data_IF_634785479049
#
_entry.id   IF_634785479049
#
_cell.length_a   1.000
_cell.length_b   1.000
_cell.length_c   1.000
_cell.angle_alpha   90.00
_cell.angle_beta   90.00
_cell.angle_gamma   90.00
#
_symmetry.space_group_name_H-M   'P 1'
#
loop_
_entity.id
_entity.type
_entity.pdbx_description
1 polymer ?
#
# COMPACT_ATOMS: atom_id res chain seq x y z
N UNK A 1 43.19 -15.17 -14.28
CA UNK A 1 43.76 -16.03 -15.72
C UNK A 1 43.00 -15.70 -16.87
N UNK A 2 42.63 -14.38 -17.76
CA UNK A 2 41.92 -14.79 -18.67
C UNK A 2 42.21 -15.40 -19.88
N UNK A 3 41.11 -16.27 -20.20
CA UNK A 3 41.40 -16.96 -21.17
C UNK A 3 41.31 -16.51 -22.44
N UNK A 4 42.09 -16.28 -23.32
CA UNK A 4 42.21 -15.90 -24.71
C UNK A 4 41.16 -16.62 -25.38
N UNK A 5 40.67 -16.53 -26.68
CA UNK A 5 39.84 -17.10 -27.38
C UNK A 5 40.78 -17.55 -28.48
N UNK A 6 41.23 -19.17 -28.11
CA UNK A 6 42.28 -19.66 -29.61
C UNK A 6 42.38 -19.26 -30.80
N UNK A 7 40.80 -19.34 -31.25
CA UNK A 7 40.30 -19.18 -32.60
C UNK A 7 40.39 -17.70 -33.29
N UNK A 8 40.52 -16.92 -32.22
CA UNK A 8 41.04 -15.49 -33.08
C UNK A 8 42.87 -15.08 -32.84
N UNK A 9 42.86 -15.43 -34.21
CA UNK A 9 44.08 -15.80 -34.65
C UNK A 9 44.25 -14.56 -36.05
N UNK A 10 44.63 -13.65 -35.45
CA UNK A 10 45.06 -12.58 -37.41
C UNK A 10 45.94 -12.74 -37.95
N UNK A 11 46.31 -13.12 -38.43
CA UNK A 11 47.62 -13.69 -39.11
C UNK A 11 48.35 -12.76 -39.59
N UNK A 12 49.32 -11.87 -39.29
CA UNK A 12 49.77 -10.20 -40.17
C UNK A 12 51.04 -10.79 -41.36
N UNK A 13 50.33 -10.07 -42.29
CA UNK A 13 51.51 -10.64 -43.70
C UNK A 13 51.93 -9.35 -44.04
N UNK A 14 53.20 -9.34 -44.70
CA UNK A 14 53.71 -8.31 -45.43
C UNK A 14 52.62 -7.69 -46.86
N UNK A 15 52.04 -7.89 -46.94
CA UNK A 15 50.68 -7.37 -47.70
C UNK A 15 49.49 -6.45 -47.20
N UNK A 16 49.69 -6.77 -45.83
CA UNK A 16 48.24 -5.64 -44.86
C UNK A 16 48.94 -3.96 -45.37
N UNK A 17 47.78 -3.57 -45.53
CA UNK A 17 48.08 -1.96 -46.19
C UNK A 17 48.27 -1.55 -45.26
N UNK A 18 49.42 -0.33 -45.43
CA UNK A 18 50.11 0.28 -44.39
C UNK A 18 49.78 1.80 -44.05
N UNK A 19 47.97 1.64 -44.32
CA UNK A 19 47.62 3.16 -44.81
C UNK A 19 46.48 3.70 -43.22
N UNK A 20 46.82 3.09 -42.49
CA UNK A 20 46.05 3.42 -41.07
C UNK A 20 44.64 2.57 -41.30
N UNK A 21 44.12 2.53 -42.16
CA UNK A 21 42.86 1.33 -42.14
C UNK A 21 42.84 0.17 -41.51
N UNK A 22 44.20 -0.39 -41.03
CA UNK A 22 43.94 -1.79 -40.65
C UNK A 22 44.04 -1.10 -39.02
N UNK A 23 44.35 -0.48 -38.36
CA UNK A 23 44.54 -0.35 -37.04
C UNK A 23 42.90 0.50 -37.23
N UNK A 24 42.07 1.56 -37.86
CA UNK A 24 40.59 1.29 -37.83
C UNK A 24 39.96 0.63 -37.56
N UNK A 25 40.10 -0.53 -38.34
CA UNK A 25 39.20 -2.05 -38.18
C UNK A 25 39.47 -2.27 -36.98
N UNK A 26 40.71 -2.02 -36.15
CA UNK A 26 40.91 -2.46 -35.02
C UNK A 26 39.94 -2.05 -33.95
N UNK A 27 40.31 -0.88 -33.67
CA UNK A 27 39.51 0.14 -33.19
C UNK A 27 38.24 0.31 -33.21
N UNK A 28 37.96 0.05 -34.34
CA UNK A 28 36.13 -0.23 -34.67
C UNK A 28 35.32 -1.56 -33.77
N UNK A 29 36.32 -2.35 -33.59
CA UNK A 29 36.50 -3.53 -33.55
C UNK A 29 36.18 -3.97 -32.07
N UNK A 30 37.54 -2.86 -31.58
CA UNK A 30 37.40 -3.24 -29.93
C UNK A 30 36.33 -2.32 -29.13
N UNK A 31 36.16 -0.76 -29.88
CA UNK A 31 35.07 0.17 -29.93
C UNK A 31 33.40 -1.03 -29.28
N UNK A 32 33.53 -1.59 -30.74
CA UNK A 32 32.34 -2.64 -30.48
C UNK A 32 32.15 -3.50 -29.12
N UNK A 33 33.47 -4.15 -29.02
CA UNK A 33 33.05 -4.93 -27.83
C UNK A 33 33.08 -4.51 -26.19
N UNK A 34 34.05 -3.05 -26.00
CA UNK A 34 33.69 -2.27 -25.14
C UNK A 34 31.89 -1.92 -25.15
N UNK A 35 31.52 -1.55 -26.17
CA UNK A 35 30.14 -1.41 -25.80
C UNK A 35 29.04 -2.51 -25.45
N UNK A 36 29.59 -3.41 -26.39
CA UNK A 36 28.79 -4.72 -25.84
C UNK A 36 28.90 -5.16 -24.22
N UNK A 37 30.59 -5.10 -23.62
CA UNK A 37 30.41 -5.04 -22.41
C UNK A 37 29.43 -4.15 -21.54
N UNK A 38 29.87 -2.97 -22.12
CA UNK A 38 28.75 -2.02 -21.21
C UNK A 38 27.32 -2.17 -20.93
N UNK A 39 26.42 -2.35 -21.90
CA UNK A 39 25.48 -2.61 -22.26
C UNK A 39 25.34 -3.93 -21.46
N UNK A 40 26.00 -4.94 -21.50
CA UNK A 40 26.01 -5.79 -20.54
C UNK A 40 25.84 -5.71 -19.35
N UNK A 41 26.84 -5.15 -18.36
CA UNK A 41 26.97 -4.49 -17.32
C UNK A 41 25.86 -3.73 -16.93
N UNK A 42 25.25 -2.50 -17.70
CA UNK A 42 24.36 -1.79 -17.42
C UNK A 42 22.91 -2.59 -17.32
N UNK A 43 22.99 -3.51 -18.16
CA UNK A 43 21.89 -4.83 -17.65
C UNK A 43 21.76 -5.57 -16.50
N UNK A 44 22.90 -5.70 -16.44
CA UNK A 44 23.24 -6.80 -14.93
C UNK A 44 22.77 -5.87 -14.18
N UNK A 45 22.86 -4.53 -14.06
CA UNK A 45 23.15 -4.04 -12.93
C UNK A 45 21.37 -3.29 -13.00
N UNK A 46 21.38 -3.17 -13.77
CA UNK A 46 19.31 -3.22 -13.94
C UNK A 46 18.73 -4.30 -13.39
N UNK A 47 19.20 -5.27 -13.54
CA UNK A 47 18.84 -6.64 -13.31
C UNK A 47 19.05 -7.15 -12.09
N UNK A 48 20.31 -6.51 -10.98
CA UNK A 48 20.72 -6.42 -9.69
C UNK A 48 19.43 -5.50 -8.70
N UNK A 49 18.91 -4.56 -9.00
CA UNK A 49 18.23 -3.25 -8.88
C UNK A 49 16.74 -4.11 -8.89
N UNK A 50 16.75 -4.62 -10.35
CA UNK A 50 15.41 -4.89 -10.35
C UNK A 50 14.47 -6.62 -9.10
N UNK A 51 15.71 -7.19 -9.06
CA UNK A 51 15.88 -8.39 -7.94
C UNK A 51 16.14 -8.11 -6.59
N UNK A 52 16.16 -7.00 -5.92
CA UNK A 52 16.32 -6.55 -4.57
C UNK A 52 15.17 -6.46 -3.98
N UNK A 53 14.40 -5.09 -4.59
CA UNK A 53 13.01 -4.35 -3.99
C UNK A 53 12.02 -4.78 -5.14
N UNK A 54 11.17 -4.97 -5.26
CA UNK A 54 10.14 -5.41 -6.30
C UNK A 54 9.62 -3.69 -6.47
N UNK A 55 9.15 -3.93 -7.68
CA UNK A 55 8.60 -2.05 -7.91
C UNK A 55 7.00 -1.95 -6.99
N UNK A 56 6.78 -0.88 -6.52
CA UNK A 56 5.77 -0.91 -5.25
C UNK A 56 5.44 -1.22 -4.16
N UNK A 57 6.96 -2.22 -4.03
CA UNK A 57 6.93 -2.46 -2.57
C UNK A 57 7.30 -1.60 -1.78
N UNK A 58 6.95 -1.24 -0.63
CA UNK A 58 6.69 -0.32 1.12
C UNK A 58 7.91 -0.81 1.87
N UNK A 59 8.83 0.14 1.80
CA UNK A 59 10.25 -0.11 2.72
C UNK A 59 10.23 1.10 4.08
N UNK A 60 10.68 0.57 4.90
CA UNK A 60 11.07 1.78 5.87
C UNK A 60 12.69 1.86 5.81
N UNK A 61 12.74 3.30 5.15
CA UNK A 61 13.99 4.32 5.56
C UNK A 61 14.17 5.72 6.39
N UNK A 62 14.56 5.19 7.59
CA UNK A 62 14.56 5.88 8.94
C UNK A 62 15.61 6.73 8.50
N UNK A 63 16.82 6.32 8.11
CA UNK A 63 17.72 7.38 7.69
C UNK A 63 17.79 8.21 6.62
N UNK A 64 16.86 8.33 5.52
CA UNK A 64 16.84 8.97 4.61
C UNK A 64 17.54 8.70 3.32
N UNK A 65 17.99 7.79 2.97
CA UNK A 65 19.58 6.90 2.48
C UNK A 65 18.53 6.42 1.27
N UNK A 66 17.54 6.15 1.10
CA UNK A 66 17.25 4.84 0.06
C UNK A 66 17.04 6.32 -1.51
N UNK A 67 17.79 5.94 -2.67
CA UNK A 67 17.34 6.59 -3.37
C UNK A 67 16.79 7.20 -4.00
N UNK A 68 16.37 8.79 -4.04
CA UNK A 68 15.43 9.39 -4.92
C UNK A 68 14.87 9.30 -6.12
N UNK A 69 15.51 8.72 -6.81
CA UNK A 69 15.08 8.80 -8.40
C UNK A 69 14.65 7.06 -8.45
N UNK A 70 14.42 5.87 -7.31
CA UNK A 70 13.62 4.60 -7.07
C UNK A 70 13.30 4.60 -6.41
N UNK A 71 13.20 5.60 -5.46
CA UNK A 71 12.02 5.51 -4.24
C UNK A 71 11.44 6.84 -3.79
N UNK A 72 10.12 7.11 -3.51
CA UNK A 72 9.67 8.15 -3.15
C UNK A 72 8.84 8.17 -1.92
N UNK A 73 8.65 8.86 -0.85
CA UNK A 73 7.98 9.00 0.05
C UNK A 73 6.51 8.89 -0.25
N UNK A 74 5.98 7.95 1.06
CA UNK A 74 4.16 7.40 1.11
C UNK A 74 3.63 8.48 1.48
N UNK A 75 3.41 9.59 1.32
CA UNK A 75 3.20 11.03 1.69
C UNK A 75 2.18 11.69 0.66
N UNK A 76 1.27 10.94 -0.17
CA UNK A 76 -0.07 10.89 -1.07
C UNK A 76 0.87 12.54 -2.09
N UNK A 77 2.21 12.59 -2.00
CA UNK A 77 2.41 13.18 -3.37
C UNK A 77 2.07 12.71 -4.81
N UNK A 78 2.17 13.55 -5.54
CA UNK A 78 1.68 13.35 -6.96
C UNK A 78 2.94 13.19 -7.62
N UNK A 79 3.12 11.95 -8.28
CA UNK A 79 4.18 11.76 -8.89
C UNK A 79 3.85 11.60 -10.53
N UNK A 80 5.04 11.63 -11.58
CA UNK A 80 4.94 11.80 -12.68
C UNK A 80 4.43 10.42 -13.31
N UNK A 81 3.18 10.04 -14.11
CA UNK A 81 3.41 8.84 -14.95
C UNK A 81 4.15 8.05 -15.76
N UNK A 82 4.76 9.29 -16.71
CA UNK A 82 5.89 9.00 -18.21
C UNK A 82 6.91 8.51 -17.25
N UNK A 83 7.40 9.48 -16.08
CA UNK A 83 9.00 9.19 -15.49
C UNK A 83 8.71 7.75 -14.75
N UNK A 84 7.39 7.47 -14.02
CA UNK A 84 7.13 6.45 -13.25
C UNK A 84 5.89 5.42 -13.94
N UNK A 85 6.50 5.10 -15.32
CA UNK A 85 5.48 4.50 -16.24
C UNK A 85 4.64 2.81 -15.35
N UNK A 86 6.47 2.32 -15.48
CA UNK A 86 5.87 0.53 -14.56
C UNK A 86 5.51 0.87 -13.55
N UNK A 87 5.52 1.18 -12.41
CA UNK A 87 4.51 1.50 -11.51
C UNK A 87 3.07 1.84 -11.74
N UNK A 88 2.76 2.65 -12.45
CA UNK A 88 1.38 3.53 -12.56
C UNK A 88 0.89 1.90 -13.50
N UNK A 89 1.52 1.69 -14.45
CA UNK A 89 0.75 0.27 -15.38
C UNK A 89 0.76 -0.72 -14.37
N UNK A 90 1.16 -0.98 -12.93
CA UNK A 90 1.03 -2.02 -12.23
C UNK A 90 -0.12 -1.81 -11.18
N UNK A 91 -0.75 -0.82 -11.26
CA UNK A 91 -1.49 -0.59 -10.55
C UNK A 91 -3.18 -0.07 -11.73
N UNK A 92 -2.97 0.86 -12.83
CA UNK A 92 -3.69 1.13 -13.49
C UNK A 92 -4.57 0.66 -14.55
N UNK A 93 -5.93 0.70 -15.04
CA UNK A 93 -6.68 0.07 -16.08
C UNK A 93 -7.25 0.77 -16.28
N UNK A 94 -7.48 0.45 -18.56
CA UNK A 94 -8.77 1.42 -18.74
C UNK A 94 -9.95 0.33 -18.59
N UNK A 95 -10.70 1.48 -18.29
CA UNK A 95 -12.51 1.04 -18.57
C UNK A 95 -12.42 1.06 -20.05
N UNK A 96 -13.26 0.34 -20.71
CA UNK A 96 -13.68 0.66 -22.09
C UNK A 96 -14.83 1.09 -22.38
N UNK A 97 -15.65 -0.03 -21.58
CA UNK A 97 -17.39 0.75 -21.60
C UNK A 97 -18.04 -0.14 -20.32
N UNK A 98 -19.15 0.12 -19.65
CA UNK A 98 -19.88 -0.07 -18.96
C UNK A 98 -21.44 -0.71 -19.92
N UNK A 99 -21.26 -1.88 -19.55
CA UNK A 99 -22.81 -2.71 -19.97
C UNK A 99 -24.20 -2.48 -19.14
N UNK A 100 -24.96 -1.60 -19.16
CA UNK A 100 -25.98 -1.62 -18.05
C UNK A 100 -26.76 -2.98 -18.06
N UNK A 101 -26.89 -3.37 -18.84
CA UNK A 101 -28.36 -4.52 -19.16
C UNK A 101 -27.51 -5.80 -18.04
N UNK A 102 -26.38 -5.82 -17.82
CA UNK A 102 -25.67 -7.41 -17.35
C UNK A 102 -24.60 -6.43 -16.10
N UNK A 103 -24.70 -5.31 -15.46
CA UNK A 103 -23.74 -4.74 -14.42
C UNK A 103 -22.15 -4.91 -14.67
N UNK A 104 -22.27 -5.32 -15.94
CA UNK A 104 -20.30 -5.79 -16.08
C UNK A 104 -19.71 -4.47 -16.82
N UNK A 105 -18.64 -4.46 -15.96
CA UNK A 105 -17.73 -3.07 -16.19
C UNK A 105 -16.84 -3.92 -17.14
N UNK A 106 -16.19 -3.38 -18.37
CA UNK A 106 -15.37 -3.85 -19.37
C UNK A 106 -13.86 -3.65 -19.08
N UNK A 107 -13.11 -4.09 -19.05
CA UNK A 107 -11.66 -3.78 -18.78
C UNK A 107 -10.78 -5.09 -19.07
N UNK A 108 -9.77 -5.22 -20.49
CA UNK A 108 -9.13 -6.10 -20.66
C UNK A 108 -8.22 -6.54 -19.98
N UNK A 109 -7.86 -7.84 -20.04
CA UNK A 109 -7.15 -8.21 -18.99
C UNK A 109 -6.38 -7.52 -17.83
N UNK A 110 -7.57 -7.18 -16.75
CA UNK A 110 -7.46 -6.04 -15.99
C UNK A 110 -7.18 -7.28 -14.98
N UNK A 111 -6.86 -8.21 -14.39
CA UNK A 111 -5.87 -8.97 -13.67
C UNK A 111 -6.89 -8.90 -12.13
N UNK A 112 -7.87 -8.18 -12.41
CA UNK A 112 -8.78 -8.40 -11.07
C UNK A 112 -9.06 -9.64 -10.47
N UNK A 113 -9.08 -10.01 -8.65
CA UNK A 113 -10.25 -11.01 -7.91
C UNK A 113 -10.91 -10.74 -7.45
N UNK A 114 -11.70 -11.84 -7.34
CA UNK A 114 -13.03 -11.56 -6.01
C UNK A 114 -12.98 -10.92 -5.29
N UNK A 115 -13.38 -10.37 -4.43
CA UNK A 115 -13.29 -9.10 -3.24
C UNK A 115 -12.74 -7.83 -3.09
N UNK A 116 -11.64 -7.98 -4.49
CA UNK A 116 -10.58 -7.21 -4.26
C UNK A 116 -11.10 -5.41 -4.54
N UNK A 117 -10.09 -4.67 -3.80
CA UNK A 117 -10.91 -2.95 -3.66
C UNK A 117 -10.47 -2.03 -5.32
N UNK A 118 -11.13 -1.56 -5.91
CA UNK A 118 -11.08 -0.71 -6.75
C UNK A 118 -11.91 0.86 -6.82
N UNK A 119 -10.84 1.58 -7.31
CA UNK A 119 -11.54 2.64 -7.53
C UNK A 119 -11.33 3.36 -9.52
N UNK A 120 -12.56 4.96 -9.48
CA UNK A 120 -12.63 5.09 -10.65
C UNK A 120 -12.46 6.73 -10.91
N UNK A 121 -11.79 6.79 -11.92
CA UNK A 121 -11.69 8.08 -12.29
C UNK A 121 -13.27 9.00 -12.81
N UNK A 122 -14.44 8.31 -13.14
CA UNK A 122 -15.23 9.12 -13.47
C UNK A 122 -16.78 9.40 -12.55
N UNK A 123 -17.44 9.73 -12.64
CA UNK A 123 -18.97 9.65 -12.15
C UNK A 123 -19.77 9.51 -13.37
N UNK A 124 -20.87 8.38 -12.98
CA UNK A 124 -21.81 8.06 -14.30
C UNK A 124 -22.25 6.59 -14.06
N UNK A 125 -23.55 6.44 -14.49
CA UNK A 125 -23.72 5.02 -14.34
C UNK A 125 -23.73 3.99 -13.40
N UNK A 126 -24.31 4.65 -12.31
CA UNK A 126 -24.31 3.81 -11.03
C UNK A 126 -22.60 4.28 -10.21
N UNK A 127 -21.79 4.42 -10.54
CA UNK A 127 -20.44 4.25 -10.26
C UNK A 127 -20.15 6.31 -9.69
N UNK A 128 -19.61 6.50 -8.63
CA UNK A 128 -18.99 7.31 -8.44
C UNK A 128 -17.46 7.65 -8.34
N UNK A 129 -16.86 8.93 -8.55
CA UNK A 129 -15.41 8.81 -8.58
C UNK A 129 -14.49 8.51 -7.27
N UNK A 130 -13.61 8.39 -7.18
CA UNK A 130 -12.84 7.55 -6.10
C UNK A 130 -13.02 7.41 -4.82
N UNK A 131 -14.58 6.68 -5.02
CA UNK A 131 -15.14 5.68 -4.14
C UNK A 131 -14.76 4.27 -4.39
N UNK A 132 -14.72 3.58 -2.82
CA UNK A 132 -13.88 2.15 -3.47
C UNK A 132 -15.23 1.38 -3.37
N UNK A 133 -14.80 0.14 -4.32
CA UNK A 133 -15.83 -0.69 -4.70
C UNK A 133 -14.95 -1.74 -4.43
N UNK A 134 -15.93 -3.08 -4.00
CA UNK A 134 -15.53 -4.62 -4.42
C UNK A 134 -15.37 -4.92 -5.69
N UNK A 135 -14.72 -5.73 -6.50
CA UNK A 135 -14.59 -6.42 -7.28
C UNK A 135 -15.73 -7.69 -6.70
N UNK A 136 -17.05 -7.98 -7.69
CA UNK A 136 -17.44 -9.28 -8.13
C UNK A 136 -17.66 -9.98 -9.21
N UNK A 137 -17.50 -11.47 -9.38
CA UNK A 137 -17.69 -12.17 -10.73
C UNK A 137 -16.39 -12.12 -11.89
N UNK A 138 -15.17 -11.56 -11.09
CA UNK A 138 -14.40 -10.96 -11.96
C UNK A 138 -14.13 -12.40 -13.60
N UNK A 139 -14.25 -11.79 -14.72
CA UNK A 139 -13.55 -12.93 -15.88
C UNK A 139 -12.44 -12.51 -15.89
N UNK A 140 -11.50 -12.52 -17.57
CA UNK A 140 -10.98 -12.13 -17.84
C UNK A 140 -10.51 -10.74 -18.32
N UNK A 141 -11.82 -9.97 -18.75
CA UNK A 141 -12.27 -9.10 -19.31
C UNK A 141 -13.00 -8.15 -18.80
N UNK A 142 -14.13 -8.38 -18.02
CA UNK A 142 -14.67 -7.86 -17.30
C UNK A 142 -15.48 -8.09 -15.61
N UNK A 143 -15.73 -7.21 -15.02
CA UNK A 143 -16.03 -7.66 -13.96
C UNK A 143 -17.47 -7.00 -13.63
N UNK A 144 -18.67 -7.51 -12.42
CA UNK A 144 -18.98 -6.71 -11.92
C UNK A 144 -18.35 -5.88 -10.82
N UNK A 145 -19.67 -4.57 -9.87
CA UNK A 145 -19.29 -4.20 -8.36
C UNK A 145 -20.16 -4.33 -7.73
N UNK A 146 -20.08 -3.76 -5.95
CA UNK A 146 -20.39 -4.12 -4.79
C UNK A 146 -19.87 -2.98 -4.25
N UNK A 147 -20.91 -2.25 -3.16
CA UNK A 147 -19.99 -1.40 -1.94
C UNK A 147 -19.95 -2.06 -0.99
N UNK A 148 -19.90 -3.37 -0.42
CA UNK A 148 -19.11 -4.23 0.76
C UNK A 148 -18.85 -5.51 -0.12
N UNK A 149 -18.23 -5.97 0.62
CA UNK A 149 -17.17 -7.41 0.32
C UNK A 149 -18.12 -8.31 0.13
N UNK A 150 -19.10 -8.92 0.55
CA UNK A 150 -19.57 -10.28 -0.37
C UNK A 150 -21.22 -9.60 -0.59
N UNK A 151 -21.51 -8.25 -1.05
CA UNK A 151 -22.77 -7.53 -1.06
C UNK A 151 -23.33 -7.58 -2.25
N UNK A 152 -24.53 -7.51 -2.72
CA UNK A 152 -25.41 -7.13 -4.06
C UNK A 152 -24.34 -6.45 -5.04
N UNK A 153 -24.39 -7.10 -5.78
CA UNK A 153 -23.83 -5.96 -7.40
C UNK A 153 -24.66 -4.71 -7.07
N UNK A 154 -23.74 -3.62 -8.28
CA UNK A 154 -24.75 -2.81 -7.79
C UNK A 154 -25.54 -2.58 -9.31
N UNK A 155 -26.50 -2.34 -9.62
CA UNK A 155 -26.91 -1.26 -10.76
C UNK A 155 -26.33 -0.36 -11.15
N UNK A 156 -25.93 -0.86 -12.78
CA UNK A 156 -25.40 0.15 -13.19
C UNK A 156 -25.95 0.59 -14.20
N UNK A 157 -26.48 1.60 -14.62
CA UNK A 157 -27.29 2.95 -15.23
C UNK A 157 -27.36 2.83 -16.38
N UNK A 158 -25.92 3.28 -16.94
CA UNK A 158 -25.05 3.84 -18.15
C UNK A 158 -23.77 3.65 -18.75
N UNK A 159 -23.60 3.52 -19.86
CA UNK A 159 -22.26 3.22 -20.26
C UNK A 159 -21.14 4.42 -19.31
N UNK A 160 -19.83 3.97 -19.07
CA UNK A 160 -18.94 4.91 -18.92
C UNK A 160 -17.68 4.05 -19.63
N UNK A 161 -17.11 5.03 -19.76
CA UNK A 161 -15.34 5.04 -19.72
C UNK A 161 -14.20 5.80 -19.10
N UNK A 162 -12.91 5.26 -18.71
CA UNK A 162 -12.34 6.29 -18.05
C UNK A 162 -11.27 4.99 -17.40
N UNK A 163 -10.47 5.76 -16.39
CA UNK A 163 -9.48 4.82 -15.51
C UNK A 163 -9.78 3.75 -14.74
N UNK A 164 -9.26 3.09 -14.04
CA UNK A 164 -9.52 2.39 -13.00
C UNK A 164 -7.92 2.03 -12.50
N UNK A 165 -8.25 2.36 -10.74
CA UNK A 165 -6.86 2.11 -9.81
C UNK A 165 -7.29 0.52 -9.00
N UNK A 166 -6.00 -0.54 -9.84
CA UNK A 166 -6.66 -1.50 -8.58
C UNK A 166 -5.91 -1.45 -7.38
N UNK A 167 -5.19 -0.82 -6.75
CA UNK A 167 -4.93 -0.70 -5.34
C UNK A 167 -4.96 0.82 -5.04
N UNK A 168 -6.32 0.72 -4.21
CA UNK A 168 -6.86 1.80 -4.10
C UNK A 168 -5.81 2.97 -2.89
N UNK A 169 -4.87 2.73 -2.70
CA UNK A 169 -3.84 3.68 -1.97
C UNK A 169 -3.45 4.43 -2.68
N UNK A 170 -3.31 4.10 -4.37
CA UNK A 170 -2.90 5.23 -5.01
C UNK A 170 -4.17 5.91 -5.23
N UNK A 171 -4.05 6.93 -6.05
CA UNK A 171 -4.77 7.74 -7.18
C UNK A 171 -4.41 8.55 -7.97
N UNK A 172 -5.47 9.18 -8.82
CA UNK A 172 -5.24 9.59 -9.93
C UNK A 172 -5.08 11.18 -10.28
N UNK A 173 -4.07 11.66 -9.46
CA UNK A 173 -3.26 12.55 -9.29
C UNK A 173 -4.54 13.84 -9.89
N UNK A 174 -3.84 14.88 -11.16
CA UNK A 174 -4.24 15.61 -11.72
C UNK A 174 -5.32 14.99 -12.76
N UNK A 175 -5.59 14.12 -12.74
CA UNK A 175 -6.60 13.37 -13.86
C UNK A 175 -5.37 12.57 -14.98
N UNK A 176 -4.25 13.42 -15.95
CA UNK A 176 -4.03 13.25 -16.78
C UNK A 176 -2.30 12.82 -17.06
N UNK A 177 -1.41 13.69 -15.87
CA UNK A 177 -0.18 12.94 -16.23
C UNK A 177 0.66 12.91 -14.98
N UNK A 178 0.18 13.11 -14.06
CA UNK A 178 0.42 12.21 -12.37
C UNK A 178 -0.23 11.26 -12.09
N UNK A 179 -0.13 10.56 -10.96
CA UNK A 179 -1.09 9.93 -10.16
C UNK A 179 -0.57 10.28 -8.62
N UNK A 180 -1.06 9.91 -7.78
CA UNK A 180 -0.90 9.84 -5.93
C UNK A 180 -0.08 8.57 -5.68
N UNK A 181 0.64 9.04 -4.77
CA UNK A 181 1.72 7.32 -4.22
C UNK A 181 0.80 7.54 -2.75
N UNK A 182 0.54 6.02 -1.98
CA UNK A 182 0.23 5.80 -0.87
C UNK A 182 0.38 6.89 0.14
N UNK A 183 0.02 6.91 1.24
CA UNK A 183 0.02 7.80 2.53
C UNK A 183 0.01 7.03 3.80
N UNK A 184 1.24 6.98 4.13
CA UNK A 184 1.27 6.09 5.51
C UNK A 184 1.99 6.49 6.63
N UNK A 185 1.92 8.54 6.92
CA UNK A 185 2.01 9.18 7.84
C UNK A 185 1.34 8.93 8.53
N UNK A 186 1.66 8.36 10.07
CA UNK A 186 0.35 8.46 11.33
C UNK A 186 -0.48 6.88 11.52
N UNK A 187 0.04 6.27 10.36
CA UNK A 187 -1.12 4.90 10.36
C UNK A 187 -0.45 3.71 10.52
N UNK A 188 -0.71 2.73 11.39
CA UNK A 188 -0.31 1.44 11.77
C UNK A 188 -0.62 0.52 10.54
N UNK A 189 0.35 -0.41 9.47
CA UNK A 189 0.59 -1.19 8.51
C UNK A 189 -0.24 -2.59 9.28
N UNK A 190 -1.14 -3.50 8.63
CA UNK A 190 -1.18 -4.49 9.44
C UNK A 190 -1.86 -5.71 7.78
N UNK A 191 -1.66 -6.83 8.34
CA UNK A 191 -1.64 -7.65 7.02
C UNK A 191 -3.20 -7.95 6.42
N UNK A 192 -3.10 -7.98 5.45
CA UNK A 192 -4.66 -7.92 4.70
C UNK A 192 -5.43 -9.16 4.71
N UNK A 193 -6.29 -9.57 4.62
CA UNK A 193 -7.12 -11.23 4.99
C UNK A 193 -7.31 -11.37 6.63
N UNK A 194 -8.11 -12.66 6.53
CA UNK A 194 -8.26 -13.30 8.14
C UNK A 194 -7.24 -13.94 8.00
N UNK A 195 -6.75 -14.10 9.60
CA UNK A 195 -5.96 -14.81 10.51
C UNK A 195 -6.03 -16.22 10.02
N UNK A 196 -5.93 -17.46 9.79
CA UNK A 196 -6.23 -18.86 9.66
C UNK A 196 -6.81 -19.42 11.08
N UNK A 197 -5.82 -19.01 12.29
CA UNK A 197 -5.99 -19.59 13.40
C UNK A 197 -6.55 -18.95 15.24
N UNK A 198 -6.14 -17.72 14.92
CA UNK A 198 -5.71 -16.62 15.71
C UNK A 198 -7.24 -15.73 15.84
N UNK A 199 -7.57 -16.76 17.04
CA UNK A 199 -9.14 -16.23 17.38
C UNK A 199 -8.94 -14.65 18.38
N UNK A 200 -10.06 -13.78 17.97
CA UNK A 200 -9.97 -12.14 19.26
C UNK A 200 -10.38 -12.49 20.39
N UNK A 201 -10.76 -12.01 21.23
CA UNK A 201 -11.08 -12.26 22.60
C UNK A 201 -12.47 -12.57 22.42
N UNK A 202 -13.61 -12.14 21.38
CA UNK A 202 -14.81 -12.15 21.29
C UNK A 202 -14.94 -13.53 20.04
N UNK A 203 -14.35 -14.09 19.73
CA UNK A 203 -14.15 -15.08 19.44
C UNK A 203 -14.18 -14.72 17.38
N UNK A 204 -14.06 -15.64 16.64
CA UNK A 204 -14.02 -15.40 14.93
C UNK A 204 -12.00 -15.03 15.04
N UNK A 205 -11.79 -15.46 14.04
CA UNK A 205 -10.57 -15.01 13.72
C UNK A 205 -10.19 -13.42 13.69
N UNK A 206 -8.89 -12.87 13.55
CA UNK A 206 -8.08 -11.72 13.24
C UNK A 206 -8.69 -11.43 11.72
N UNK A 207 -9.21 -10.13 11.80
CA UNK A 207 -9.51 -9.65 10.26
C UNK A 207 -9.30 -8.57 9.74
N UNK A 208 -8.17 -7.94 8.41
CA UNK A 208 -7.66 -6.92 8.59
C UNK A 208 -8.57 -5.98 7.01
N UNK A 209 -9.68 -6.80 6.57
CA UNK A 209 -10.04 -7.06 5.07
C UNK A 209 -9.36 -7.15 4.30
N UNK A 210 -9.49 -6.77 3.26
CA UNK A 210 -8.13 -6.87 1.82
C UNK A 210 -7.36 -5.71 1.80
N UNK A 211 -6.48 -6.05 0.67
CA UNK A 211 -5.92 -4.92 0.24
C UNK A 211 -6.58 -3.58 -0.03
N UNK A 212 -6.06 -2.47 1.03
CA UNK A 212 -6.22 -0.90 0.87
C UNK A 212 -7.54 -0.57 1.60
N UNK A 213 -8.10 -1.28 2.62
CA UNK A 213 -8.94 -1.44 3.75
C UNK A 213 -8.36 -0.29 4.59
N UNK A 214 -9.02 0.46 5.10
CA UNK A 214 -9.02 1.58 6.30
C UNK A 214 -9.40 1.24 7.35
N UNK A 215 -8.90 1.07 8.54
CA UNK A 215 -9.39 1.15 9.74
C UNK A 215 -8.83 1.80 10.60
N UNK A 216 -10.13 2.07 11.19
CA UNK A 216 -9.92 3.33 12.28
C UNK A 216 -9.52 3.04 13.87
N UNK A 217 -9.26 3.26 14.74
CA UNK A 217 -8.45 3.21 15.76
C UNK A 217 -10.10 2.49 16.83
N UNK A 218 -10.02 1.52 17.23
CA UNK A 218 -10.59 0.78 18.70
C UNK A 218 -10.10 0.07 19.52
N UNK A 219 -11.22 0.62 20.53
CA UNK A 219 -10.85 -0.34 22.05
C UNK A 219 -11.85 -1.23 22.46
N UNK A 220 -11.89 -2.64 22.71
CA UNK A 220 -12.87 -3.48 23.33
C UNK A 220 -13.18 -2.59 24.58
N UNK A 221 -14.64 -3.14 24.23
CA UNK A 221 -15.63 -2.61 25.39
C UNK A 221 -15.10 -3.29 27.06
N UNK A 222 -15.08 -2.38 28.13
CA UNK A 222 -14.60 -2.89 29.36
C UNK A 222 -15.35 -2.23 30.45
N UNK A 223 -15.96 -2.85 31.39
CA UNK A 223 -16.49 -2.42 32.47
C UNK A 223 -15.43 -2.44 34.02
N UNK A 224 -15.54 -1.48 34.30
CA UNK A 224 -14.42 -1.09 36.13
C UNK A 224 -16.01 -0.93 36.95
N UNK A 225 -16.00 -2.17 37.83
CA UNK A 225 -16.98 -2.31 38.97
C UNK A 225 -16.26 -1.42 40.06
N UNK A 226 -17.05 -0.46 40.61
CA UNK A 226 -16.77 -0.04 42.05
C UNK A 226 -17.29 -0.68 43.08
N UNK A 227 -16.58 -1.49 44.06
CA UNK A 227 -16.89 -2.20 44.59
C UNK A 227 -17.83 -1.21 45.73
N UNK A 228 -18.63 -1.19 46.04
CA UNK A 228 -19.41 -0.60 47.24
C UNK A 228 -19.40 -1.75 48.40
N UNK A 229 -18.99 -1.51 49.39
CA UNK A 229 -18.85 -1.75 50.65
C UNK A 229 -19.71 -1.14 51.64
N UNK A 230 -20.75 -1.53 51.85
CA UNK A 230 -21.22 -0.85 52.99
C UNK A 230 -20.65 -1.25 54.43
N UNK A 231 -19.79 -0.88 54.72
CA UNK A 231 -19.23 -0.65 56.16
C UNK A 231 -20.18 -0.47 57.48
N UNK A 232 -21.43 -1.07 57.65
CA UNK A 232 -22.11 -0.68 59.12
C UNK A 232 -21.12 -0.84 59.88
N UNK A 233 -20.73 0.33 60.33
CA UNK A 233 -19.93 0.71 61.52
C UNK A 233 -20.94 1.24 62.69
N UNK A 234 -21.34 0.12 63.37
CA UNK A 234 -21.54 0.10 64.31
C UNK A 234 -21.23 0.20 65.63
N UNK A 235 -20.92 2.21 65.78
CA UNK A 235 -21.06 3.05 66.51
C UNK A 235 -20.61 4.40 65.61
N UNK A 236 -20.52 5.03 66.13
CA UNK A 236 -20.85 6.97 65.47
C UNK A 236 -19.54 7.83 64.84
N UNK A 237 -19.02 8.46 64.56
CA UNK A 237 -18.00 8.72 63.90
C UNK A 237 -17.56 8.97 62.57
N UNK A 238 -17.61 9.95 62.10
CA UNK A 238 -17.23 10.18 60.99
C UNK A 238 -18.29 9.79 59.19
N UNK A 239 -18.65 10.59 58.99
CA UNK A 239 -19.42 10.73 57.12
C UNK A 239 -18.19 10.77 56.33
N UNK A 240 -17.84 9.23 55.98
CA UNK A 240 -17.47 9.40 54.42
C UNK A 240 -18.59 9.47 53.84
N UNK A 241 -17.87 10.60 52.76
CA UNK A 241 -18.90 11.27 51.92
C UNK A 241 -19.35 10.79 50.72
N UNK A 242 -20.64 9.97 51.04
CA UNK A 242 -21.61 8.83 50.50
C UNK A 242 -21.68 9.94 49.25
N UNK A 243 -21.65 9.49 47.82
CA UNK A 243 -21.81 9.93 46.45
C UNK A 243 -23.45 9.13 46.96
N UNK A 244 -24.43 10.17 47.34
CA UNK A 244 -25.90 9.92 47.38
C UNK A 244 -26.28 10.18 46.22
N UNK A 245 -26.44 9.26 45.23
CA UNK A 245 -26.86 9.09 43.73
C UNK A 245 -28.36 9.21 43.99
N UNK A 246 -29.03 10.32 44.34
CA UNK A 246 -30.24 10.68 44.71
C UNK A 246 -31.14 11.26 43.34
N UNK A 247 -31.38 11.05 42.12
CA UNK A 247 -31.83 11.37 40.76
C UNK A 247 -30.79 12.12 40.77
N UNK A 248 -30.91 11.81 39.03
CA UNK A 248 -30.14 12.17 37.75
C UNK A 248 -28.35 11.63 37.72
N UNK A 249 -28.55 10.34 37.09
CA UNK A 249 -26.98 10.23 37.02
C UNK A 249 -26.07 11.16 36.34
N UNK A 250 -25.40 12.11 37.34
CA UNK A 250 -24.24 13.16 37.07
C UNK A 250 -23.17 11.99 36.89
N UNK A 251 -22.71 12.13 35.88
CA UNK A 251 -21.09 11.78 35.42
C UNK A 251 -19.94 12.48 36.23
N UNK A 252 -20.37 12.44 37.30
CA UNK A 252 -19.12 12.79 38.16
C UNK A 252 -18.55 11.98 37.61
N UNK A 253 -17.05 12.46 36.47
CA UNK A 253 -15.70 11.91 36.94
C UNK A 253 -14.86 11.69 38.17
N UNK A 254 -15.22 10.23 38.66
CA UNK A 254 -14.47 10.02 39.86
C UNK A 254 -13.24 9.32 39.53
N UNK A 255 -12.55 10.39 39.08
CA UNK A 255 -10.69 9.94 39.55
C UNK A 255 -10.16 9.38 40.23
N UNK A 256 -11.01 8.12 40.96
CA UNK A 256 -10.33 7.27 41.91
C UNK A 256 -9.81 6.02 40.64
N UNK A 257 -8.94 5.96 39.58
CA UNK A 257 -8.28 5.04 38.88
C UNK A 257 -7.38 4.82 40.03
N UNK A 258 -7.66 4.20 40.82
CA UNK A 258 -6.70 2.98 41.81
C UNK A 258 -5.98 2.01 41.10
N UNK A 259 -4.63 2.19 41.15
CA UNK A 259 -3.74 1.10 41.47
C UNK A 259 -2.14 1.25 41.52
N UNK A 260 -1.96 1.79 42.54
CA UNK A 260 -0.57 2.28 43.35
C UNK A 260 0.57 1.45 42.96
N UNK A 261 0.94 0.91 41.81
CA UNK A 261 1.84 -0.21 41.67
C UNK A 261 1.78 -0.09 40.11
N UNK A 262 0.90 0.26 39.78
CA UNK A 262 0.54 0.32 38.09
C UNK A 262 0.90 1.54 37.34
N UNK A 263 1.56 2.68 37.94
CA UNK A 263 2.04 4.22 37.48
C UNK A 263 0.84 5.17 37.28
N UNK A 264 0.98 5.92 37.01
CA UNK A 264 0.37 7.14 36.39
C UNK A 264 0.11 6.82 35.01
N UNK A 265 -1.23 6.78 34.76
CA UNK A 265 -2.00 6.53 33.63
C UNK A 265 -1.49 7.81 31.96
N UNK A 266 -1.17 7.23 31.25
CA UNK A 266 -0.99 7.95 30.25
C UNK A 266 -2.07 8.85 29.13
N UNK A 267 -2.66 9.64 29.42
CA UNK A 267 -4.19 10.03 28.85
C UNK A 267 -3.53 11.12 27.54
N UNK A 268 -4.63 10.50 26.53
CA UNK A 268 -4.45 11.54 25.26
C UNK A 268 -5.75 11.32 24.41
N UNK A 269 -6.01 12.13 23.13
CA UNK A 269 -6.83 11.98 22.26
C UNK A 269 -6.88 10.76 21.62
N UNK A 270 -5.71 9.97 21.09
CA UNK A 270 -5.83 9.00 20.48
C UNK A 270 -5.48 7.46 21.44
N UNK A 271 -5.62 6.34 20.82
CA UNK A 271 -5.27 5.38 21.58
C UNK A 271 -4.15 4.45 20.73
N UNK A 272 -2.96 4.78 21.60
CA UNK A 272 -2.35 3.87 20.61
C UNK A 272 -1.08 3.08 21.53
N UNK A 273 -0.15 1.85 20.94
CA UNK A 273 0.63 1.74 22.07
C UNK A 273 2.31 2.26 21.58
N UNK A 274 2.88 2.11 22.54
CA UNK A 274 4.85 2.95 22.62
C UNK A 274 4.83 2.40 20.90
N UNK A 275 5.41 3.36 19.92
CA UNK A 275 5.74 3.59 19.14
C UNK A 275 6.86 4.62 18.46
N UNK A 276 7.56 4.32 17.42
CA UNK A 276 8.97 4.60 16.67
C UNK A 276 7.90 4.88 15.74
N UNK A 277 8.32 6.54 15.26
CA UNK A 277 8.21 7.28 14.06
C UNK A 277 9.42 6.90 13.02
N UNK A 278 8.86 6.13 12.03
CA UNK A 278 9.51 5.77 10.67
C UNK A 278 9.48 6.21 9.14
N UNK A 279 10.29 6.72 8.40
CA UNK A 279 10.03 7.13 7.12
C UNK A 279 9.61 5.90 6.55
N UNK A 280 8.55 5.87 5.43
CA UNK A 280 8.06 5.15 4.51
C UNK A 280 8.81 5.88 3.12
N UNK A 281 8.69 4.26 2.18
CA UNK A 281 9.35 4.77 0.96
C UNK A 281 8.43 3.92 -0.12
N UNK A 282 8.37 4.17 -0.90
CA UNK A 282 7.91 2.84 -2.31
C UNK A 282 8.90 3.19 -3.50
N UNK A 283 8.81 1.84 -3.93
CA UNK A 283 9.93 1.58 -4.77
C UNK A 283 9.22 1.76 -6.31
N UNK A 284 9.64 2.97 -6.78
CA UNK A 284 8.86 3.84 -7.73
C UNK A 284 9.87 3.34 -9.31
N UNK A 285 10.54 2.74 -9.26
CA UNK A 285 11.63 2.37 -10.16
C UNK A 285 12.37 0.92 -10.23
#
# INVERSE_FOLDING_TARGET
MAVFNPVKTRTWSKNTPADGDLIDDEFDRQYENFQYLKDRIDTTDSNLMNFLIPIGSIIEDSLNLAPASNFKDTNAQAISRTSFVSLWDSVHRIITGIVPATDRINSTNHGCIEGQLVKFSFTGGGVTALTKYYVRNPTANDFQISITSAGSVIDLTSSQTGDMITNVEYSFGDGSTTYNLPDRRGIFARGAGVNATRAKAAGGNYDAGVIGTEGQDQLQAFGIRARYENYNLSGGGSNISILNFTGVAYDTLLNTLVASTAGTPRTGNETTPAYVAVRYKVRVI
#
